data_IF_523322582862
#
_entry.id   IF_523322582862
#
_cell.length_a   1.000
_cell.length_b   1.000
_cell.length_c   1.000
_cell.angle_alpha   90.00
_cell.angle_beta   90.00
_cell.angle_gamma   90.00
#
_symmetry.space_group_name_H-M   'P 1'
#
loop_
_entity.id
_entity.type
_entity.pdbx_description
1 polymer ?
#
# COMPACT_ATOMS: atom_id res chain seq x y z
N UNK A 1 -34.60 3.12 16.62
CA UNK A 1 -33.48 2.28 17.63
C UNK A 1 -32.63 1.10 16.67
N UNK A 2 -31.62 1.95 16.32
CA UNK A 2 -31.45 1.07 15.59
C UNK A 2 -29.71 1.78 14.96
N UNK A 3 -29.53 2.01 15.43
CA UNK A 3 -27.66 2.99 15.75
C UNK A 3 -26.73 2.14 16.54
N UNK A 4 -27.10 1.80 16.93
CA UNK A 4 -26.03 0.76 17.99
C UNK A 4 -24.94 -0.45 17.74
N UNK A 5 -25.65 -1.26 16.63
CA UNK A 5 -25.25 -2.41 16.63
C UNK A 5 -23.98 -2.56 15.17
N UNK A 6 -23.27 -1.20 14.80
CA UNK A 6 -22.19 -1.05 14.26
C UNK A 6 -20.85 -1.22 15.07
N UNK A 7 -21.34 -1.16 16.36
CA UNK A 7 -20.41 -0.99 17.39
C UNK A 7 -19.23 -2.02 17.54
N UNK A 8 -19.57 -3.35 17.63
CA UNK A 8 -18.99 -4.13 17.35
C UNK A 8 -18.39 -5.36 16.82
N UNK A 9 -17.89 -4.96 16.05
CA UNK A 9 -16.90 -5.78 15.14
C UNK A 9 -15.33 -5.48 15.19
N UNK A 10 -14.85 -6.19 15.73
CA UNK A 10 -13.03 -6.42 15.63
C UNK A 10 -12.50 -7.03 17.00
N UNK A 11 -10.84 -7.32 16.57
CA UNK A 11 -10.77 -8.04 18.15
C UNK A 11 -10.26 -6.22 18.50
N UNK A 12 -10.19 -6.72 20.15
CA UNK A 12 -10.10 -5.38 21.41
C UNK A 12 -9.34 -4.11 20.98
N UNK A 13 -7.97 -4.44 20.14
CA UNK A 13 -7.27 -3.57 20.40
C UNK A 13 -7.69 -2.46 18.91
N UNK A 14 -8.34 -3.38 17.95
CA UNK A 14 -8.96 -2.49 16.63
C UNK A 14 -9.80 -1.93 16.81
N UNK A 15 -11.18 -2.55 17.78
CA UNK A 15 -12.21 -1.44 18.48
C UNK A 15 -11.84 -0.55 18.92
N UNK A 16 -10.44 -0.30 19.97
CA UNK A 16 -10.15 0.55 20.26
C UNK A 16 -9.23 2.13 19.45
N UNK A 17 -8.72 1.36 18.47
CA UNK A 17 -8.02 2.34 17.47
C UNK A 17 -9.45 2.77 16.57
N UNK A 18 -10.66 2.24 16.56
CA UNK A 18 -11.92 2.62 15.52
C UNK A 18 -12.26 3.73 16.79
N UNK A 19 -12.00 3.96 18.00
CA UNK A 19 -13.20 4.57 18.64
C UNK A 19 -11.91 5.75 19.49
N UNK A 20 -10.69 5.90 19.02
CA UNK A 20 -9.75 6.68 19.74
C UNK A 20 -9.80 7.92 17.65
N UNK A 21 -10.11 7.16 16.45
CA UNK A 21 -10.22 7.63 15.46
C UNK A 21 -11.78 8.41 15.38
N UNK A 22 -13.09 7.95 16.25
CA UNK A 22 -14.05 8.36 16.28
C UNK A 22 -14.45 9.23 17.10
N UNK A 23 -13.05 9.37 18.40
CA UNK A 23 -12.74 10.32 19.19
C UNK A 23 -12.51 11.55 18.73
N UNK A 24 -11.42 11.45 17.93
CA UNK A 24 -10.57 12.32 17.00
C UNK A 24 -11.61 13.19 15.86
N UNK A 25 -12.47 12.46 15.54
CA UNK A 25 -13.71 12.41 14.72
C UNK A 25 -14.87 13.00 15.07
N UNK A 26 -15.32 13.10 16.26
CA UNK A 26 -16.04 13.77 17.78
C UNK A 26 -15.70 15.22 17.97
N UNK A 27 -14.20 15.66 17.57
CA UNK A 27 -14.01 17.02 17.60
C UNK A 27 -13.77 17.28 16.34
N UNK A 28 -13.45 17.25 15.43
CA UNK A 28 -13.96 17.28 13.89
C UNK A 28 -15.45 17.52 13.64
N UNK A 29 -16.16 16.94 13.89
CA UNK A 29 -17.15 17.23 13.93
C UNK A 29 -18.34 17.77 14.37
N UNK A 30 -18.01 18.84 15.38
CA UNK A 30 -18.53 19.76 16.02
C UNK A 30 -18.09 21.14 15.25
N UNK A 31 -17.08 21.15 14.21
CA UNK A 31 -17.31 22.30 13.41
C UNK A 31 -17.31 22.24 11.84
N UNK A 32 -17.83 20.90 11.39
CA UNK A 32 -18.30 20.72 10.12
C UNK A 32 -19.66 20.56 9.53
N UNK A 33 -20.23 19.97 10.73
CA UNK A 33 -21.70 19.58 10.61
C UNK A 33 -22.93 20.51 10.72
N UNK A 34 -22.50 21.00 11.68
CA UNK A 34 -23.35 21.81 12.68
C UNK A 34 -23.40 23.45 11.72
N UNK A 35 -22.68 23.70 11.01
CA UNK A 35 -22.40 24.91 10.50
C UNK A 35 -23.09 24.70 8.81
N UNK A 36 -23.35 23.60 8.26
CA UNK A 36 -24.66 23.57 7.21
C UNK A 36 -26.13 23.39 7.92
N UNK A 37 -26.36 22.54 9.01
CA UNK A 37 -27.63 22.92 9.82
C UNK A 37 -27.94 24.11 10.66
N UNK A 38 -27.54 24.69 10.23
CA UNK A 38 -27.55 26.50 11.21
C UNK A 38 -27.74 26.85 10.25
N UNK A 39 -27.09 27.84 9.22
CA UNK A 39 -27.38 28.61 8.32
C UNK A 39 -28.74 28.82 7.41
N UNK A 40 -29.60 27.89 8.04
CA UNK A 40 -31.16 27.89 7.46
C UNK A 40 -31.65 28.32 8.21
N UNK A 41 -31.57 29.61 8.75
CA UNK A 41 -32.82 30.72 9.57
C UNK A 41 -32.65 32.03 8.71
N UNK A 42 -34.19 31.91 8.24
CA UNK A 42 -34.68 33.09 7.69
C UNK A 42 -34.36 33.30 6.54
N UNK A 43 -35.23 33.00 5.22
CA UNK A 43 -35.45 34.30 3.96
C UNK A 43 -36.37 32.97 3.67
N UNK A 44 -37.54 33.78 3.69
CA UNK A 44 -39.04 33.25 3.08
C UNK A 44 -38.82 34.61 1.94
N UNK A 45 -39.06 33.67 0.49
CA UNK A 45 -39.34 34.46 -0.81
C UNK A 45 -38.96 34.03 -2.05
N UNK A 46 -39.69 33.15 -3.08
CA UNK A 46 -39.43 32.36 -4.68
C UNK A 46 -39.20 31.95 -4.72
N UNK A 47 -39.51 31.32 -5.63
CA UNK A 47 -39.12 30.19 -6.40
C UNK A 47 -37.75 30.02 -6.99
N UNK A 48 -36.80 29.34 -6.13
CA UNK A 48 -35.56 28.48 -6.64
C UNK A 48 -35.45 27.32 -6.27
N UNK A 49 -34.64 26.85 -7.14
CA UNK A 49 -34.28 25.77 -7.27
C UNK A 49 -33.66 25.04 -5.78
N UNK A 50 -34.67 23.79 -5.01
CA UNK A 50 -34.30 23.63 -3.87
C UNK A 50 -33.61 22.56 -3.79
N UNK A 51 -32.53 22.74 -4.36
CA UNK A 51 -31.48 21.53 -4.48
C UNK A 51 -29.76 22.31 -3.92
N UNK A 52 -29.28 22.16 -2.93
CA UNK A 52 -27.93 22.60 -2.52
C UNK A 52 -26.78 21.51 -2.92
N UNK A 53 -25.65 21.84 -3.71
CA UNK A 53 -24.88 21.25 -3.96
C UNK A 53 -23.80 21.38 -2.80
N UNK A 54 -23.11 20.18 -1.70
CA UNK A 54 -22.52 19.82 -1.41
C UNK A 54 -21.53 18.99 -1.56
N UNK A 55 -20.13 19.53 -1.12
CA UNK A 55 -18.62 18.87 -0.85
C UNK A 55 -18.45 17.78 -0.06
N UNK A 56 -18.79 16.38 -0.24
CA UNK A 56 -18.52 15.42 0.78
C UNK A 56 -17.18 14.55 0.58
N UNK A 57 -16.60 14.36 1.57
CA UNK A 57 -15.49 13.08 1.67
C UNK A 57 -15.67 11.76 0.80
N UNK A 58 -15.16 11.04 0.69
CA UNK A 58 -15.81 10.11 -0.38
C UNK A 58 -15.62 8.80 0.27
N UNK A 59 -14.99 8.80 1.48
CA UNK A 59 -14.86 7.82 2.16
C UNK A 59 -16.25 7.48 3.21
N UNK A 60 -16.41 9.12 3.72
CA UNK A 60 -17.57 9.36 5.07
C UNK A 60 -19.15 9.01 3.96
N UNK A 61 -18.58 9.49 2.55
CA UNK A 61 -19.93 9.45 1.74
C UNK A 61 -20.30 8.07 1.77
N UNK A 62 -19.53 6.70 1.06
CA UNK A 62 -19.49 5.63 1.08
C UNK A 62 -20.20 4.44 2.10
N UNK A 63 -19.27 5.10 3.64
CA UNK A 63 -19.80 4.54 4.67
C UNK A 63 -21.62 5.23 5.00
N UNK A 64 -21.87 6.50 4.49
CA UNK A 64 -22.89 6.48 5.04
C UNK A 64 -23.71 6.01 4.07
N UNK A 65 -24.01 6.06 2.83
CA UNK A 65 -24.57 6.13 1.54
C UNK A 65 -24.79 4.32 0.75
N UNK A 66 -23.48 3.48 1.02
CA UNK A 66 -23.19 2.73 0.29
C UNK A 66 -22.12 2.47 -0.58
N UNK A 67 -21.29 1.68 -0.62
CA UNK A 67 -19.61 1.38 -1.38
C UNK A 67 -19.91 1.73 -2.85
N UNK A 68 -20.89 1.69 -3.95
CA UNK A 68 -21.73 1.74 -5.11
C UNK A 68 -22.54 3.34 -5.14
N UNK A 69 -22.08 4.10 -3.98
CA UNK A 69 -23.57 5.40 -4.37
C UNK A 69 -23.06 5.92 -5.73
N UNK A 70 -24.18 6.41 -5.81
CA UNK A 70 -24.52 7.33 -6.85
C UNK A 70 -24.32 6.14 -8.50
N UNK A 71 -24.15 4.95 -8.39
CA UNK A 71 -23.96 3.61 -8.94
C UNK A 71 -24.67 2.30 -9.27
N UNK A 72 -25.94 2.64 -8.15
CA UNK A 72 -25.95 1.17 -7.35
C UNK A 72 -26.12 -0.05 -8.62
N UNK A 73 -26.47 0.31 -9.55
CA UNK A 73 -27.00 -1.08 -10.59
C UNK A 73 -25.53 -1.19 -11.79
N UNK A 74 -24.46 -1.04 -10.99
CA UNK A 74 -22.82 -0.91 -11.45
C UNK A 74 -22.41 -2.14 -10.82
N UNK A 75 -22.16 -3.21 -11.15
CA UNK A 75 -21.46 -4.64 -10.45
C UNK A 75 -19.88 -4.32 -10.62
N UNK A 76 -19.11 -4.70 -9.49
CA UNK A 76 -17.81 -4.60 -9.44
C UNK A 76 -17.44 -5.86 -10.55
N UNK A 77 -15.81 -5.33 -11.55
CA UNK A 77 -15.48 -6.22 -12.45
C UNK A 77 -13.95 -6.64 -11.75
N UNK A 78 -13.53 -8.05 -11.21
CA UNK A 78 -12.81 -8.15 -10.81
C UNK A 78 -11.76 -8.91 -11.81
N UNK A 79 -10.81 -8.20 -12.13
CA UNK A 79 -10.23 -8.63 -12.87
C UNK A 79 -8.91 -9.99 -12.26
N UNK A 80 -9.09 -10.96 -13.50
CA UNK A 80 -8.49 -12.24 -12.71
C UNK A 80 -9.29 -12.77 -11.64
N UNK A 81 -10.56 -12.26 -11.52
CA UNK A 81 -11.53 -13.44 -10.24
C UNK A 81 -11.22 -14.76 -10.38
N UNK A 82 -10.72 -15.47 -9.42
CA UNK A 82 -10.66 -17.05 -9.46
C UNK A 82 -11.69 -17.21 -8.09
N UNK A 83 -11.72 -18.61 -8.51
CA UNK A 83 -13.01 -19.50 -7.34
C UNK A 83 -12.21 -19.87 -6.03
N UNK A 84 -10.95 -20.31 -6.08
CA UNK A 84 -9.90 -20.39 -4.97
C UNK A 84 -9.06 -19.86 -5.01
N UNK A 85 -8.26 -19.52 -3.43
CA UNK A 85 -7.36 -18.72 -2.81
C UNK A 85 -5.67 -19.44 -3.30
N UNK A 86 -4.71 -18.99 -2.91
CA UNK A 86 -3.34 -19.10 -3.24
C UNK A 86 -2.70 -20.52 -2.33
N UNK A 87 -4.22 -21.32 -1.83
CA UNK A 87 -3.17 -22.64 -1.23
C UNK A 87 -4.44 -23.36 -2.16
N UNK A 88 -4.73 -23.31 -2.99
CA UNK A 88 -6.11 -23.92 -4.14
C UNK A 88 -7.35 -24.66 -2.97
N UNK A 89 -7.10 -23.73 -2.29
CA UNK A 89 -8.78 -23.81 -1.17
C UNK A 89 -9.76 -22.87 -1.06
N UNK A 90 -10.96 -23.04 -0.97
CA UNK A 90 -12.49 -22.39 -0.39
C UNK A 90 -12.18 -21.43 0.74
N UNK A 91 -10.80 -21.08 1.70
CA UNK A 91 -10.57 -20.37 2.67
C UNK A 91 -10.74 -19.45 2.82
N UNK A 92 -10.65 -18.79 1.61
CA UNK A 92 -10.94 -17.32 1.67
C UNK A 92 -12.26 -17.52 1.80
N UNK A 93 -13.87 -17.80 1.83
CA UNK A 93 -14.97 -17.45 2.01
C UNK A 93 -14.64 -17.13 3.79
N UNK A 94 -14.34 -17.36 4.71
CA UNK A 94 -13.97 -17.61 5.85
C UNK A 94 -13.48 -15.68 6.27
N UNK A 95 -12.74 -15.32 4.79
CA UNK A 95 -12.05 -13.74 5.03
C UNK A 95 -12.94 -12.98 4.61
N UNK A 96 -14.19 -13.19 3.66
CA UNK A 96 -15.32 -12.47 4.05
C UNK A 96 -15.35 -11.25 5.15
N UNK A 97 -15.35 -12.00 6.44
CA UNK A 97 -15.59 -11.34 7.59
C UNK A 97 -14.69 -10.60 7.82
N UNK A 98 -15.08 -8.93 8.22
CA UNK A 98 -13.42 -8.35 8.24
C UNK A 98 -13.03 -8.29 9.20
N UNK A 99 -13.42 -9.19 10.38
CA UNK A 99 -12.52 -9.50 11.28
C UNK A 99 -11.15 -10.35 11.02
N UNK A 100 -11.93 -11.74 10.48
CA UNK A 100 -10.91 -12.36 10.34
C UNK A 100 -10.00 -12.85 8.89
N UNK A 101 -10.11 -11.55 8.16
CA UNK A 101 -9.31 -10.92 6.87
C UNK A 101 -8.53 -10.17 7.86
N UNK A 102 -8.71 -9.14 8.45
CA UNK A 102 -7.75 -8.42 9.66
C UNK A 102 -6.73 -9.32 10.06
N UNK A 103 -7.53 -10.02 11.12
CA UNK A 103 -6.20 -10.58 11.67
C UNK A 103 -5.29 -11.46 10.96
N UNK A 104 -5.80 -11.88 10.06
CA UNK A 104 -4.67 -12.71 8.90
C UNK A 104 -3.17 -11.53 8.12
N UNK A 105 -4.21 -10.23 8.10
CA UNK A 105 -2.82 -9.04 7.98
C UNK A 105 -2.51 -8.45 9.46
N UNK A 106 -2.79 -8.88 10.70
CA UNK A 106 -2.15 -8.42 11.81
C UNK A 106 -0.82 -8.47 11.87
N UNK A 107 0.09 -7.19 12.37
CA UNK A 107 1.30 -7.43 12.39
C UNK A 107 1.48 -7.90 14.11
N UNK A 108 2.37 -9.46 14.12
CA UNK A 108 2.34 -9.54 15.35
C UNK A 108 3.23 -9.16 16.56
N UNK A 109 3.96 -7.61 16.22
CA UNK A 109 4.41 -6.55 16.72
C UNK A 109 3.57 -5.64 16.94
N UNK A 110 3.24 -5.48 18.42
CA UNK A 110 1.61 -4.63 18.86
C UNK A 110 2.42 -3.10 18.90
N UNK A 111 3.88 -2.85 18.40
CA UNK A 111 3.90 -1.46 18.39
C UNK A 111 3.88 -0.99 16.89
N UNK A 112 3.53 -2.07 15.75
CA UNK A 112 3.28 -1.59 15.07
C UNK A 112 1.88 -1.53 13.90
N UNK A 113 1.03 -1.48 15.00
CA UNK A 113 -0.76 -1.65 15.11
C UNK A 113 -0.96 -0.13 14.56
N UNK A 114 -0.64 0.63 15.64
CA UNK A 114 -1.26 1.87 15.27
C UNK A 114 -1.11 2.40 14.01
N UNK A 115 -0.10 1.65 12.76
CA UNK A 115 0.11 1.87 11.36
C UNK A 115 -1.04 1.93 10.71
N UNK A 116 -1.63 0.16 11.53
CA UNK A 116 -2.81 -0.66 10.46
C UNK A 116 -3.50 0.21 9.96
N UNK A 117 -4.06 0.35 8.68
CA UNK A 117 -4.97 0.94 7.90
C UNK A 117 -6.26 0.27 7.22
N UNK A 118 -7.44 0.10 7.95
CA UNK A 118 -8.52 -1.10 7.88
C UNK A 118 -9.50 -0.29 6.80
N UNK A 119 -9.60 0.69 6.32
CA UNK A 119 -10.49 1.45 6.05
C UNK A 119 -11.08 0.67 4.64
N UNK A 120 -10.09 -0.29 3.89
CA UNK A 120 -10.79 -1.51 2.88
C UNK A 120 -11.25 -2.52 3.50
N UNK A 121 -10.83 -3.17 4.37
CA UNK A 121 -10.98 -4.58 4.85
C UNK A 121 -12.56 -4.29 5.46
N UNK A 122 -12.80 -2.65 6.54
CA UNK A 122 -13.77 -2.74 7.15
C UNK A 122 -14.93 -2.29 6.03
N UNK A 123 -14.54 -2.16 4.72
CA UNK A 123 -15.90 -2.11 3.31
C UNK A 123 -16.58 -3.26 3.28
N UNK A 124 -15.67 -4.18 3.48
CA UNK A 124 -16.59 -5.83 3.62
C UNK A 124 -17.76 -6.25 5.02
N UNK A 125 -18.36 -4.72 5.31
CA UNK A 125 -19.00 -4.76 6.40
C UNK A 125 -20.24 -4.99 6.13
N UNK A 126 -20.51 -3.73 4.64
CA UNK A 126 -21.55 -3.56 3.63
C UNK A 126 -21.97 -5.23 3.08
N UNK A 127 -22.89 -5.64 3.24
CA UNK A 127 -23.42 -7.27 2.97
C UNK A 127 -23.70 -7.08 1.41
N UNK A 128 -23.85 -6.07 0.89
CA UNK A 128 -24.13 -6.16 -0.71
C UNK A 128 -22.60 -5.53 -1.11
N UNK A 129 -21.71 -5.15 -0.66
CA UNK A 129 -20.43 -5.56 -1.16
C UNK A 129 -19.76 -6.89 -1.22
N UNK A 130 -19.34 -7.19 0.31
CA UNK A 130 -19.53 -8.73 0.58
C UNK A 130 -19.72 -9.70 -0.66
N UNK A 131 -20.84 -9.65 -0.78
CA UNK A 131 -21.13 -10.51 -1.88
C UNK A 131 -21.16 -10.44 -3.49
N UNK A 132 -20.52 -8.93 -3.36
CA UNK A 132 -20.04 -9.46 -5.10
C UNK A 132 -18.11 -9.53 -4.68
N UNK A 133 -17.75 -9.75 -4.02
CA UNK A 133 -16.17 -9.92 -3.88
C UNK A 133 -16.07 -11.60 -4.01
N UNK A 134 -14.90 -11.65 -4.39
CA UNK A 134 -13.96 -12.92 -4.92
C UNK A 134 -12.18 -12.68 -4.88
N UNK A 135 -11.89 -13.93 -4.52
CA UNK A 135 -10.90 -13.60 -4.75
C UNK A 135 -10.19 -13.15 -6.11
N UNK A 136 -8.88 -12.71 -6.39
CA UNK A 136 -8.45 -12.24 -7.41
C UNK A 136 -6.87 -12.55 -7.13
N UNK A 137 -6.47 -12.95 -8.39
CA UNK A 137 -5.11 -13.28 -9.37
C UNK A 137 -4.81 -12.80 -10.59
N UNK A 138 -3.69 -12.32 -10.61
CA UNK A 138 -3.53 -11.16 -11.84
C UNK A 138 -1.67 -11.91 -12.44
N UNK A 139 -1.33 -11.84 -13.68
CA UNK A 139 0.04 -12.35 -14.52
C UNK A 139 0.96 -11.72 -13.49
N UNK A 140 0.26 -9.95 -13.20
CA UNK A 140 1.21 -9.17 -12.67
C UNK A 140 1.35 -9.36 -10.85
N UNK A 141 0.46 -9.58 -9.88
CA UNK A 141 0.39 -10.32 -9.05
C UNK A 141 1.49 -11.52 -9.09
N UNK A 142 1.55 -12.34 -10.21
CA UNK A 142 2.30 -13.82 -9.94
C UNK A 142 3.92 -12.72 -10.10
N UNK A 143 4.36 -12.15 -10.92
CA UNK A 143 5.09 -11.71 -10.87
C UNK A 143 5.66 -10.77 -9.55
N UNK A 144 4.39 -10.00 -9.42
CA UNK A 144 4.87 -8.84 -8.10
C UNK A 144 5.21 -9.85 -6.51
N UNK A 145 4.71 -11.58 -6.92
CA UNK A 145 4.87 -12.76 -5.98
C UNK A 145 6.30 -13.03 -5.96
N UNK A 146 6.29 -13.01 -7.20
CA UNK A 146 7.79 -13.92 -7.77
C UNK A 146 9.20 -12.93 -7.16
N UNK A 147 8.89 -11.47 -7.39
CA UNK A 147 10.28 -10.34 -6.63
C UNK A 147 10.15 -10.52 -5.43
N UNK A 148 8.83 -10.65 -4.67
CA UNK A 148 8.76 -10.79 -2.94
C UNK A 148 9.84 -12.07 -2.48
N UNK A 149 9.92 -12.99 -3.48
CA UNK A 149 10.21 -13.84 -2.96
C UNK A 149 12.04 -13.98 -3.35
N UNK A 150 12.19 -12.91 -3.98
CA UNK A 150 13.65 -12.69 -4.34
C UNK A 150 13.92 -11.39 -2.80
N UNK A 151 13.12 -10.67 -2.77
CA UNK A 151 13.33 -10.11 -1.80
C UNK A 151 13.84 -10.77 -0.13
N UNK A 152 13.02 -11.70 -0.16
CA UNK A 152 12.63 -12.54 0.84
C UNK A 152 13.96 -13.21 1.17
N UNK A 153 14.94 -13.47 0.03
CA UNK A 153 16.51 -14.27 0.42
C UNK A 153 16.93 -13.36 0.52
N UNK A 154 16.79 -12.28 0.29
CA UNK A 154 18.20 -10.92 0.92
C UNK A 154 18.10 -10.66 1.69
N UNK A 155 16.61 -10.77 2.86
CA UNK A 155 16.23 -10.61 3.84
C UNK A 155 16.71 -11.10 4.94
N UNK A 156 17.18 -12.60 4.74
CA UNK A 156 17.09 -13.93 5.47
C UNK A 156 18.73 -13.82 5.21
N UNK A 157 19.62 -13.45 4.33
CA UNK A 157 20.78 -13.26 4.30
C UNK A 157 21.44 -11.86 4.52
N UNK A 158 20.46 -10.90 5.44
CA UNK A 158 20.99 -9.72 5.87
C UNK A 158 21.01 -9.89 7.42
N UNK A 159 21.66 -9.67 8.12
CA UNK A 159 22.41 -9.81 9.70
C UNK A 159 20.96 -8.77 10.60
N UNK A 160 20.50 -7.33 10.05
CA UNK A 160 19.57 -6.46 10.61
C UNK A 160 18.13 -6.26 9.53
N UNK A 161 17.39 -7.31 9.05
CA UNK A 161 16.46 -6.99 8.44
C UNK A 161 15.20 -6.01 9.35
N UNK A 162 15.37 -6.42 10.45
CA UNK A 162 14.46 -5.82 12.03
C UNK A 162 14.80 -4.52 11.96
N UNK A 163 15.94 -3.87 11.29
CA UNK A 163 16.25 -2.27 11.79
C UNK A 163 15.83 -1.65 10.18
N UNK A 164 15.16 -2.10 8.98
CA UNK A 164 14.70 -1.66 8.06
C UNK A 164 13.12 -1.53 7.63
N UNK A 165 12.82 -0.83 7.42
CA UNK A 165 11.40 -0.66 7.33
C UNK A 165 11.46 -0.77 5.58
N UNK A 166 10.35 -1.43 4.72
CA UNK A 166 10.24 -1.34 3.29
C UNK A 166 8.48 -0.97 3.27
N UNK A 167 8.89 0.31 2.37
CA UNK A 167 7.87 0.63 1.98
C UNK A 167 7.50 0.41 0.24
N UNK A 168 6.58 -0.57 0.19
CA UNK A 168 6.45 -0.96 -0.82
C UNK A 168 4.88 -0.12 -1.47
N UNK A 169 5.90 0.36 -2.89
CA UNK A 169 4.54 1.12 -3.33
C UNK A 169 3.93 1.22 -5.02
N UNK A 170 3.65 -0.19 -5.12
CA UNK A 170 3.02 -0.69 -6.66
C UNK A 170 1.53 -0.75 -6.43
N UNK A 171 0.77 -1.07 -7.43
CA UNK A 171 -0.13 -1.10 -7.47
C UNK A 171 -0.89 -2.02 -6.22
N UNK A 172 -2.37 -1.71 -5.31
CA UNK A 172 -2.53 -2.29 -4.70
C UNK A 172 -2.57 -3.72 -4.63
N UNK A 173 -3.22 -4.40 -5.72
CA UNK A 173 -3.33 -5.94 -5.47
C UNK A 173 -1.98 -6.42 -5.90
N UNK A 174 -0.83 -5.93 -6.22
CA UNK A 174 0.88 -6.45 -6.43
C UNK A 174 1.37 -6.60 -5.21
N UNK A 175 1.34 -5.24 -4.77
CA UNK A 175 1.50 -4.57 -3.19
C UNK A 175 1.25 -5.61 -2.15
N UNK A 176 0.03 -6.56 -2.27
CA UNK A 176 -0.69 -7.65 -1.25
C UNK A 176 0.02 -8.79 -1.90
N UNK A 177 0.62 -9.28 -3.09
CA UNK A 177 1.48 -10.21 -3.33
C UNK A 177 2.83 -10.75 -3.27
N UNK A 178 3.07 -9.30 -3.32
CA UNK A 178 4.26 -9.13 -2.78
C UNK A 178 4.82 -8.89 -1.66
N UNK A 179 3.74 -8.65 -0.75
CA UNK A 179 3.61 -9.09 1.00
C UNK A 179 3.41 -9.97 1.21
N UNK A 180 2.59 -11.12 0.40
CA UNK A 180 2.02 -12.17 0.65
C UNK A 180 3.79 -13.64 0.73
N UNK A 181 4.61 -13.25 -0.61
CA UNK A 181 5.43 -13.73 -0.62
C UNK A 181 6.31 -13.82 0.84
N UNK A 182 6.57 -12.33 1.16
CA UNK A 182 7.23 -11.83 2.78
C UNK A 182 6.65 -12.14 3.96
N UNK A 183 5.31 -12.80 4.15
CA UNK A 183 4.53 -13.15 5.44
C UNK A 183 5.22 -13.74 6.36
N UNK A 184 6.59 -14.40 5.89
CA UNK A 184 7.17 -15.21 6.69
C UNK A 184 8.99 -15.27 7.45
N UNK A 185 9.26 -13.80 7.15
CA UNK A 185 9.95 -13.07 6.80
C UNK A 185 9.69 -11.43 7.70
N UNK A 186 8.97 -11.21 7.69
CA UNK A 186 8.30 -9.63 7.31
C UNK A 186 7.12 -9.38 8.53
N UNK A 187 6.96 -8.34 8.92
CA UNK A 187 5.56 -7.51 9.42
C UNK A 187 4.56 -7.29 8.25
N UNK A 188 3.85 -7.41 8.25
CA UNK A 188 3.08 -6.73 6.78
C UNK A 188 2.04 -5.32 7.94
N UNK A 189 2.14 -4.13 7.48
CA UNK A 189 1.36 -3.14 7.68
C UNK A 189 0.88 -2.46 6.50
N UNK A 190 -0.71 -2.88 6.06
CA UNK A 190 -1.88 -2.25 5.61
C UNK A 190 -2.30 -1.32 5.41
N UNK A 191 -1.66 -0.34 4.94
CA UNK A 191 -1.70 1.18 4.30
C UNK A 191 -3.00 1.81 3.16
N UNK A 192 -4.00 0.46 3.36
CA UNK A 192 -5.22 0.96 2.24
C UNK A 192 -6.33 1.99 2.61
N UNK A 193 -6.35 2.90 2.40
CA UNK A 193 -7.36 3.91 3.13
C UNK A 193 -8.45 4.32 2.15
N UNK A 194 -9.20 3.26 1.27
CA UNK A 194 -10.02 3.72 0.80
C UNK A 194 -11.07 2.27 0.80
N UNK A 195 -12.53 2.62 0.33
CA UNK A 195 -14.08 1.69 0.00
C UNK A 195 -13.94 1.41 -1.90
N UNK A 196 -14.10 0.15 -2.15
CA UNK A 196 -14.30 -0.03 -3.53
C UNK A 196 -15.33 1.02 -3.94
N UNK A 197 -15.32 1.15 -5.30
CA UNK A 197 -16.46 1.76 -6.11
C UNK A 197 -16.36 1.11 -7.72
N UNK A 198 -17.72 0.79 -8.03
CA UNK A 198 -17.73 0.18 -9.06
C UNK A 198 -17.22 1.00 -10.46
N UNK A 199 -17.36 2.34 -10.63
CA UNK A 199 -16.31 3.29 -11.68
C UNK A 199 -15.57 3.97 -10.55
N UNK A 200 -14.97 3.67 -9.75
CA UNK A 200 -13.83 4.13 -8.89
C UNK A 200 -12.52 4.48 -9.63
N UNK A 201 -11.76 5.62 -9.26
CA UNK A 201 -10.68 6.22 -10.08
C UNK A 201 -9.85 4.65 -9.66
N UNK A 202 -9.61 4.33 -8.21
CA UNK A 202 -8.90 3.84 -7.57
C UNK A 202 -9.64 2.28 -7.26
N UNK A 203 -8.90 1.42 -7.84
CA UNK A 203 -9.57 0.01 -8.18
C UNK A 203 -9.32 -0.81 -7.05
N UNK A 204 -9.67 -0.25 -5.61
CA UNK A 204 -9.32 -0.84 -4.57
C UNK A 204 -10.41 -2.34 -4.25
N UNK A 205 -10.99 -2.23 -5.32
CA UNK A 205 -11.72 -3.88 -5.15
C UNK A 205 -10.75 -5.03 -5.94
N UNK A 206 -9.98 -4.53 -6.48
CA UNK A 206 -8.63 -5.36 -6.85
C UNK A 206 -7.85 -5.85 -5.44
N UNK A 207 -7.82 -4.91 -5.19
CA UNK A 207 -6.90 -4.75 -3.97
C UNK A 207 -7.48 -5.94 -2.75
N UNK A 208 -9.09 -5.54 -2.32
CA UNK A 208 -8.97 -6.28 -1.70
C UNK A 208 -9.79 -7.75 -2.06
N UNK A 209 -9.44 -8.13 -3.57
CA UNK A 209 -9.75 -9.47 -3.88
C UNK A 209 -8.34 -10.11 -3.93
N UNK A 210 -7.58 -9.44 -4.03
CA UNK A 210 -5.80 -10.32 -3.70
C UNK A 210 -5.45 -10.73 -2.27
N UNK A 211 -6.22 -9.27 -1.18
CA UNK A 211 -6.17 -10.03 0.05
C UNK A 211 -7.23 -10.99 0.45
N UNK A 212 -7.83 -11.27 -0.20
CA UNK A 212 -8.88 -12.29 -0.24
C UNK A 212 -8.44 -13.85 -0.65
N UNK A 213 -7.65 -13.57 -1.89
CA UNK A 213 -6.66 -14.56 -1.83
C UNK A 213 -5.21 -15.49 -1.54
N UNK A 214 -4.56 -14.35 -0.88
CA UNK A 214 -3.74 -14.21 -0.33
C UNK A 214 -3.83 -14.57 1.57
N UNK A 215 -4.92 -14.98 2.28
CA UNK A 215 -5.73 -14.20 3.20
C UNK A 215 -5.22 -15.89 4.20
N UNK A 216 -5.11 -16.71 3.77
CA UNK A 216 -5.16 -17.93 4.55
C UNK A 216 -3.33 -18.15 4.24
N UNK A 217 -2.76 -18.36 3.48
CA UNK A 217 -1.18 -18.07 3.02
C UNK A 217 -0.26 -17.27 4.08
N UNK A 218 -0.96 -15.67 4.50
CA UNK A 218 -0.36 -14.92 5.06
C UNK A 218 -0.33 -15.26 6.40
N UNK A 219 -1.64 -15.65 6.58
CA UNK A 219 -2.00 -16.06 8.26
C UNK A 219 -1.19 -17.29 8.91
N UNK A 220 -0.86 -18.35 7.60
CA UNK A 220 0.06 -19.60 7.63
C UNK A 220 1.34 -19.19 8.40
N UNK A 221 1.96 -18.02 7.06
CA UNK A 221 3.00 -17.62 6.97
C UNK A 221 3.66 -17.05 8.38
N UNK A 222 2.90 -16.52 8.71
CA UNK A 222 3.28 -15.17 9.64
C UNK A 222 3.34 -16.23 11.02
N UNK A 223 3.35 -17.54 11.28
CA UNK A 223 3.36 -18.31 11.95
C UNK A 223 4.80 -18.64 12.13
N UNK A 224 5.62 -18.73 11.06
CA UNK A 224 6.53 -19.05 11.18
C UNK A 224 8.01 -17.60 11.15
N UNK A 225 6.99 -16.96 11.35
CA UNK A 225 8.51 -15.25 11.25
C UNK A 225 9.30 -15.52 12.29
N UNK A 226 10.22 -15.18 12.23
CA UNK A 226 11.54 -14.60 13.24
C UNK A 226 11.40 -13.57 14.11
N UNK A 227 12.02 -13.94 14.91
CA UNK A 227 11.92 -12.78 16.26
C UNK A 227 12.35 -11.01 15.49
N UNK A 228 13.58 -11.52 14.50
CA UNK A 228 14.16 -10.03 14.19
C UNK A 228 13.62 -10.06 12.39
N UNK A 229 12.47 -10.16 12.72
CA UNK A 229 11.51 -9.92 11.18
C UNK A 229 11.90 -8.38 10.79
N UNK A 230 12.24 -7.73 9.21
CA UNK A 230 11.77 -7.14 8.94
C UNK A 230 10.27 -6.03 9.10
N UNK A 231 9.95 -5.20 8.43
CA UNK A 231 8.66 -4.85 8.19
C UNK A 231 8.30 -4.04 6.88
N UNK A 232 6.96 -4.20 6.62
CA UNK A 232 6.46 -3.90 4.99
C UNK A 232 5.28 -3.03 4.79
N UNK A 233 5.51 -2.08 4.88
CA UNK A 233 4.07 -0.86 4.61
C UNK A 233 3.72 -1.37 3.48
N UNK A 234 2.67 -1.66 2.78
CA UNK A 234 1.80 -1.73 2.11
C UNK A 234 1.01 -0.77 1.58
N UNK A 235 1.64 -0.04 0.32
CA UNK A 235 1.19 0.98 -0.12
C UNK A 235 0.11 0.81 -2.03
N UNK A 236 -0.88 1.68 -1.77
CA UNK A 236 -0.81 1.63 -3.30
C UNK A 236 -0.65 2.61 -4.62
N UNK A 237 0.05 2.23 -5.01
CA UNK A 237 0.46 3.45 -5.90
C UNK A 237 -0.36 4.30 -6.77
N UNK A 238 -1.49 3.52 -6.91
CA UNK A 238 -2.99 3.84 -7.61
C UNK A 238 -3.39 5.38 -6.67
N UNK A 239 -3.40 5.34 -5.67
CA UNK A 239 -3.61 6.11 -5.13
C UNK A 239 -3.85 7.35 -5.38
N UNK A 240 -2.97 7.88 -6.04
CA UNK A 240 -2.37 8.98 -6.66
C UNK A 240 -2.45 9.55 -8.50
N UNK A 241 -3.63 8.06 -8.84
CA UNK A 241 -4.08 7.99 -10.25
C UNK A 241 -4.62 9.37 -10.81
N UNK A 242 -4.17 9.76 -11.87
CA UNK A 242 -4.66 10.81 -12.52
C UNK A 242 -6.55 11.11 -12.52
N UNK A 243 -6.64 12.35 -12.06
CA UNK A 243 -8.06 12.39 -12.31
C UNK A 243 -8.21 14.12 -12.85
N UNK A 244 -8.91 14.00 -13.61
CA UNK A 244 -9.60 15.11 -14.42
C UNK A 244 -10.57 15.83 -14.43
N UNK A 245 -11.26 16.95 -13.54
CA UNK A 245 -12.32 17.37 -12.96
C UNK A 245 -13.39 17.45 -14.28
N UNK A 246 -12.34 18.15 -15.43
CA UNK A 246 -13.42 18.22 -16.44
C UNK A 246 -13.85 17.23 -17.14
N UNK A 247 -13.19 16.17 -17.50
CA UNK A 247 -13.45 14.53 -18.37
C UNK A 247 -14.07 13.41 -17.20
N UNK A 248 -13.73 13.18 -16.03
CA UNK A 248 -13.91 12.28 -15.16
C UNK A 248 -14.65 12.06 -14.50
N UNK A 249 -15.53 13.76 -14.34
CA UNK A 249 -16.12 14.23 -13.07
C UNK A 249 -18.13 13.05 -13.16
N UNK A 250 -18.13 12.81 -14.31
CA UNK A 250 -19.44 12.70 -14.93
C UNK A 250 -19.03 11.03 -15.23
N UNK A 251 -18.39 10.54 -15.39
CA UNK A 251 -17.83 8.71 -15.34
C UNK A 251 -17.03 7.97 -14.66
N UNK A 252 -16.72 8.95 -14.03
CA UNK A 252 -15.97 7.90 -12.47
C UNK A 252 -16.14 8.74 -11.05
N UNK A 253 -15.72 7.89 -10.20
CA UNK A 253 -15.85 8.54 -8.67
C UNK A 253 -14.53 8.67 -7.66
N UNK A 254 -13.96 9.75 -7.38
CA UNK A 254 -12.63 10.23 -6.80
C UNK A 254 -13.02 9.54 -5.64
N UNK A 255 -12.51 8.35 -5.37
CA UNK A 255 -12.10 7.77 -4.24
C UNK A 255 -10.67 8.05 -4.34
N UNK A 256 -9.69 8.47 -5.14
CA UNK A 256 -8.68 9.34 -4.35
C UNK A 256 -8.04 9.42 -2.72
N UNK A 257 -7.14 8.72 -2.01
CA UNK A 257 -6.54 8.99 -1.05
C UNK A 257 -5.38 9.15 -0.85
N UNK A 258 -4.79 9.40 0.26
CA UNK A 258 -3.31 10.20 1.00
C UNK A 258 -2.17 8.67 1.47
N UNK A 259 -1.59 8.47 1.55
CA UNK A 259 -0.65 7.38 1.74
C UNK A 259 -0.69 7.74 3.64
N UNK A 260 -1.23 6.97 4.81
CA UNK A 260 -0.57 7.03 5.71
C UNK A 260 0.46 6.12 6.45
N UNK A 261 1.60 7.22 6.51
CA UNK A 261 3.08 6.66 7.18
C UNK A 261 3.21 7.07 8.01
N UNK A 262 3.96 6.16 9.26
CA UNK A 262 4.61 6.78 10.56
C UNK A 262 5.68 7.76 10.66
N UNK A 263 5.71 8.58 11.07
CA UNK A 263 6.59 9.93 11.26
C UNK A 263 7.93 8.99 11.39
N UNK A 264 9.01 10.36 11.25
CA UNK A 264 10.36 9.81 11.80
C UNK A 264 10.61 9.85 13.19
N UNK A 265 9.94 9.74 13.76
CA UNK A 265 9.83 9.58 15.74
C UNK A 265 9.47 8.57 15.73
N UNK A 266 8.23 8.48 14.92
CA UNK A 266 7.60 6.91 15.11
C UNK A 266 8.42 5.78 14.83
N UNK A 267 9.38 6.31 13.10
CA UNK A 267 10.18 4.98 12.94
C UNK A 267 11.61 5.09 13.67
N UNK A 268 11.58 5.61 14.42
CA UNK A 268 13.04 5.64 15.25
C UNK A 268 12.43 4.69 16.53
N UNK A 269 11.69 5.51 17.07
CA UNK A 269 11.05 4.54 18.18
C UNK A 269 10.78 3.02 18.18
N UNK A 270 10.78 3.10 16.92
CA UNK A 270 10.58 1.45 16.49
C UNK A 270 11.82 0.35 16.09
N UNK A 271 12.68 1.23 16.05
CA UNK A 271 13.65 0.69 16.19
C UNK A 271 14.08 0.65 14.51
N UNK A 272 13.64 1.20 13.95
CA UNK A 272 14.16 1.58 11.72
C UNK A 272 15.13 2.55 12.18
N UNK A 273 16.56 1.81 11.44
CA UNK A 273 17.31 3.11 10.90
C UNK A 273 17.38 3.14 9.65
N UNK A 274 16.58 2.74 9.01
CA UNK A 274 16.31 2.76 7.37
C UNK A 274 14.96 2.78 6.99
N UNK A 275 15.04 3.24 5.66
CA UNK A 275 13.83 3.30 5.00
C UNK A 275 14.29 2.32 3.62
N UNK A 276 13.75 1.79 2.94
CA UNK A 276 13.73 1.03 1.26
C UNK A 276 12.40 1.54 1.17
N UNK A 277 12.16 2.37 0.00
CA UNK A 277 11.23 2.67 -0.83
C UNK A 277 11.34 1.81 -2.26
N UNK A 278 10.30 0.86 -2.55
CA UNK A 278 9.98 -0.21 -3.33
C UNK A 278 9.18 0.32 -4.74
N UNK A 279 9.61 0.74 -5.78
CA UNK A 279 9.04 1.66 -6.87
C UNK A 279 8.62 0.24 -7.75
N UNK A 280 8.22 0.64 -8.82
CA UNK A 280 7.70 -0.78 -9.72
C UNK A 280 8.80 -1.10 -10.20
N UNK A 281 9.37 -0.21 -11.03
CA UNK A 281 10.29 0.05 -12.39
C UNK A 281 11.03 1.62 -12.39
N UNK A 282 12.29 1.33 -13.12
CA UNK A 282 12.74 2.64 -13.42
C UNK A 282 12.16 3.97 -13.84
N UNK A 283 10.86 3.88 -14.74
CA UNK A 283 10.24 5.30 -14.85
C UNK A 283 10.23 5.78 -13.39
N UNK A 284 9.78 5.14 -12.28
CA UNK A 284 9.37 5.91 -11.30
C UNK A 284 10.93 6.48 -10.27
N UNK A 285 11.28 7.85 -10.59
CA UNK A 285 12.64 8.14 -10.14
C UNK A 285 12.36 8.72 -9.11
N UNK A 286 11.17 9.12 -8.73
CA UNK A 286 11.10 9.67 -7.44
C UNK A 286 10.19 8.93 -6.53
N UNK A 287 9.35 8.98 -4.90
CA UNK A 287 8.02 8.52 -4.35
C UNK A 287 7.16 9.57 -5.09
N UNK A 288 6.27 9.07 -4.28
CA UNK A 288 4.91 10.15 -5.14
C UNK A 288 4.43 10.82 -4.66
N UNK A 289 3.80 11.88 -4.82
CA UNK A 289 4.00 13.84 -3.90
C UNK A 289 3.59 13.67 -2.54
N UNK A 290 2.17 12.65 -2.18
CA UNK A 290 2.50 12.11 -1.14
C UNK A 290 2.70 11.38 0.34
N UNK A 291 3.84 11.29 -0.45
CA UNK A 291 4.91 10.68 0.26
C UNK A 291 6.31 11.83 0.83
N UNK A 292 6.51 12.75 -0.42
CA UNK A 292 7.49 13.45 -0.13
C UNK A 292 8.20 14.19 1.04
N UNK A 293 7.07 15.04 1.45
CA UNK A 293 7.59 15.39 2.78
C UNK A 293 7.69 14.64 3.70
N UNK A 294 7.48 13.43 4.06
CA UNK A 294 7.41 12.19 4.85
C UNK A 294 9.03 11.96 4.89
N UNK A 295 9.52 11.42 3.32
CA UNK A 295 10.84 10.83 3.22
C UNK A 295 11.47 12.30 3.47
N UNK A 296 11.55 12.92 2.64
CA UNK A 296 12.45 14.54 3.22
C UNK A 296 12.53 14.12 4.73
N UNK A 297 11.76 14.12 5.40
CA UNK A 297 11.71 14.01 7.61
C UNK A 297 12.61 13.56 7.64
N UNK A 298 12.28 12.19 7.13
CA UNK A 298 13.50 10.88 7.53
C UNK A 298 14.65 11.21 7.11
N UNK A 299 15.16 11.95 6.13
CA UNK A 299 16.57 12.17 6.37
C UNK A 299 16.63 13.13 6.91
N UNK A 300 15.99 14.46 7.29
CA UNK A 300 16.60 15.55 7.52
C UNK A 300 16.64 15.34 9.37
N UNK A 301 15.87 13.91 9.80
CA UNK A 301 15.91 12.99 10.86
C UNK A 301 17.02 11.78 11.08
N UNK A 302 17.57 11.78 10.09
CA UNK A 302 19.26 11.13 10.62
C UNK A 302 19.00 9.59 9.95
N UNK A 303 16.87 9.50 9.72
CA UNK A 303 16.88 8.08 8.80
C UNK A 303 17.77 7.99 7.18
N UNK A 304 17.91 6.70 7.22
CA UNK A 304 18.73 6.07 5.94
C UNK A 304 17.42 5.58 5.07
N UNK A 305 17.61 6.85 3.63
CA UNK A 305 16.59 6.17 2.38
C UNK A 305 17.03 6.27 1.23
N UNK A 306 16.39 4.96 0.57
CA UNK A 306 17.32 4.74 -0.63
C UNK A 306 15.76 3.80 -1.34
N UNK A 307 15.77 4.03 -2.79
CA UNK A 307 14.88 3.00 -3.17
C UNK A 307 15.18 1.70 -3.90
N UNK A 308 14.31 1.34 -4.54
CA UNK A 308 14.55 -0.63 -4.91
C UNK A 308 13.80 -0.35 -6.03
N UNK A 309 14.24 -0.64 -7.52
CA UNK A 309 13.14 -0.90 -8.42
C UNK A 309 12.49 -2.09 -8.57
N UNK A 310 11.71 -2.74 -8.12
CA UNK A 310 10.47 -4.28 -8.09
C UNK A 310 11.28 -4.63 -9.24
N UNK A 311 11.17 -3.98 -10.66
CA UNK A 311 12.18 -4.56 -11.93
C UNK A 311 13.60 -4.94 -12.01
N UNK A 312 14.35 -4.56 -10.80
CA UNK A 312 15.96 -5.44 -10.99
C UNK A 312 15.46 -6.81 -10.72
N UNK A 313 14.54 -7.22 -9.98
CA UNK A 313 14.13 -8.77 -9.45
C UNK A 313 13.52 -9.39 -10.68
N UNK A 314 14.58 -9.98 -11.47
CA UNK A 314 14.13 -10.76 -12.84
C UNK A 314 14.25 -12.06 -12.94
N UNK A 315 13.60 -13.45 -14.16
CA UNK A 315 13.53 -14.86 -13.80
C UNK A 315 14.74 -14.84 -14.28
N UNK A 316 15.44 -15.78 -13.61
CA UNK A 316 16.55 -16.45 -13.86
C UNK A 316 16.49 -16.76 -15.69
N UNK A 317 17.47 -16.29 -16.19
CA UNK A 317 17.82 -17.02 -17.53
C UNK A 317 18.66 -17.48 -17.96
N UNK A 318 18.76 -18.52 -18.95
CA UNK A 318 19.83 -19.47 -19.16
C UNK A 318 20.95 -18.94 -19.71
N UNK A 319 20.91 -17.79 -20.10
CA UNK A 319 22.15 -16.77 -20.65
C UNK A 319 22.57 -16.32 -19.03
N UNK A 320 21.77 -15.77 -18.21
CA UNK A 320 22.60 -15.42 -16.51
C UNK A 320 23.20 -16.23 -15.63
N UNK A 321 22.71 -17.39 -16.35
CA UNK A 321 23.80 -18.80 -15.84
C UNK A 321 25.10 -19.11 -16.72
N UNK A 322 25.18 -18.88 -17.72
CA UNK A 322 26.37 -18.99 -18.79
C UNK A 322 27.61 -18.34 -18.26
N UNK A 323 26.98 -16.31 -17.81
CA UNK A 323 27.81 -15.24 -17.54
C UNK A 323 28.19 -15.69 -16.61
N UNK A 324 27.10 -16.13 -15.58
CA UNK A 324 27.86 -16.30 -13.78
C UNK A 324 28.73 -17.39 -14.18
N UNK A 325 29.15 -18.62 -15.14
CA UNK A 325 29.92 -19.60 -14.98
C UNK A 325 31.39 -19.14 -15.05
N UNK A 326 31.26 -17.80 -16.20
CA UNK A 326 32.39 -17.07 -16.76
C UNK A 326 32.66 -16.75 -16.03
N UNK A 327 31.92 -16.11 -14.81
CA UNK A 327 32.54 -14.88 -13.87
C UNK A 327 33.00 -15.46 -12.63
N UNK A 328 32.35 -16.79 -12.35
CA UNK A 328 32.92 -17.54 -11.35
C UNK A 328 34.24 -17.87 -10.94
N UNK A 329 34.90 -18.26 -12.46
CA UNK A 329 36.57 -18.50 -12.05
C UNK A 329 37.07 -17.93 -10.80
N UNK A 330 36.97 -16.63 -10.61
CA UNK A 330 37.48 -15.55 -9.95
C UNK A 330 36.50 -15.44 -8.63
N UNK A 331 35.01 -15.43 -8.37
CA UNK A 331 34.23 -14.70 -7.24
C UNK A 331 34.25 -16.11 -6.31
N UNK A 332 34.61 -15.71 -4.98
CA UNK A 332 34.39 -16.06 -3.95
C UNK A 332 32.87 -16.85 -3.61
N UNK A 333 32.83 -18.20 -4.41
CA UNK A 333 31.61 -19.31 -4.23
C UNK A 333 31.44 -18.49 -2.41
N UNK A 334 29.63 -18.14 -2.60
CA UNK A 334 28.94 -18.27 -1.57
C UNK A 334 28.80 -19.73 -1.12
N UNK A 335 29.89 -19.62 0.14
CA UNK A 335 30.08 -21.13 1.31
C UNK A 335 29.02 -21.99 0.92
N UNK A 336 27.36 -21.62 0.70
CA UNK A 336 26.26 -22.58 0.71
C UNK A 336 26.64 -22.54 -1.12
N UNK A 337 26.52 -23.84 -1.49
CA UNK A 337 25.89 -24.14 -3.14
C UNK A 337 24.61 -23.79 -3.13
N UNK A 338 23.59 -22.88 -3.23
CA UNK A 338 22.78 -22.91 -3.18
C UNK A 338 21.91 -23.69 -4.72
N UNK A 339 22.43 -24.10 -5.20
CA UNK A 339 22.23 -25.80 -5.73
C UNK A 339 21.73 -27.02 -4.39
N UNK A 340 21.96 -26.72 -3.20
CA UNK A 340 22.22 -27.88 -2.72
C UNK A 340 20.87 -27.85 -0.96
N UNK A 341 20.24 -26.55 -1.10
CA UNK A 341 19.34 -26.03 -0.99
C UNK A 341 17.30 -26.89 -1.16
N UNK A 342 18.06 -27.41 -2.09
CA UNK A 342 16.80 -28.45 -3.75
C UNK A 342 16.93 -29.79 -3.01
N UNK A 343 17.52 -30.08 -2.27
CA UNK A 343 17.53 -31.64 -1.74
C UNK A 343 17.58 -32.41 -0.68
N UNK A 344 16.79 -31.24 0.46
CA UNK A 344 16.57 -32.12 1.90
C UNK A 344 14.91 -31.66 2.23
N UNK A 345 14.39 -31.39 1.63
CA UNK A 345 12.91 -30.56 1.54
C UNK A 345 11.91 -31.74 2.38
N UNK A 346 11.40 -31.84 3.27
CA UNK A 346 11.13 -32.49 3.44
C UNK A 346 9.47 -32.31 3.36
N UNK A 347 8.13 -33.68 3.30
CA UNK A 347 7.39 -33.74 2.00
C UNK A 347 6.25 -32.50 2.27
N UNK A 348 6.39 -31.36 3.21
CA UNK A 348 5.53 -30.27 3.42
C UNK A 348 6.50 -29.05 2.40
N UNK A 349 7.41 -29.12 2.50
CA UNK A 349 7.55 -27.87 1.60
C UNK A 349 7.91 -28.39 -0.43
N UNK A 350 7.20 -29.18 -0.59
CA UNK A 350 7.11 -29.71 -1.88
C UNK A 350 6.05 -28.88 -2.34
N UNK A 351 4.76 -28.41 -1.93
CA UNK A 351 3.73 -27.10 -2.64
C UNK A 351 4.19 -26.11 -2.36
N UNK A 352 5.30 -25.39 -2.22
CA UNK A 352 5.05 -23.77 -2.38
C UNK A 352 6.10 -23.44 -3.53
N UNK A 353 6.64 -24.11 -4.23
CA UNK A 353 7.30 -24.15 -5.58
C UNK A 353 5.95 -23.85 -6.68
N UNK A 354 4.77 -23.22 -6.56
CA UNK A 354 4.16 -22.66 -7.85
C UNK A 354 4.55 -21.26 -8.49
N UNK A 355 5.38 -20.58 -8.01
CA UNK A 355 6.04 -19.61 -8.86
C UNK A 355 7.36 -19.59 -8.68
N UNK A 356 8.35 -19.09 -9.76
CA UNK A 356 9.30 -18.74 -10.03
C UNK A 356 10.00 -17.62 -8.89
N UNK A 357 11.61 -17.58 -8.07
CA UNK A 357 12.06 -17.05 -7.51
C UNK A 357 12.64 -15.62 -8.33
N UNK A 358 11.88 -14.85 -8.67
CA UNK A 358 12.70 -13.62 -9.49
C UNK A 358 14.05 -12.94 -8.46
N UNK A 359 15.52 -13.25 -9.15
CA UNK A 359 16.79 -12.52 -8.44
C UNK A 359 16.78 -11.72 -8.83
N UNK A 360 17.46 -10.54 -7.51
CA UNK A 360 17.86 -9.18 -7.79
C UNK A 360 19.04 -9.04 -8.93
N UNK A 361 18.96 -8.67 -10.02
CA UNK A 361 20.06 -8.76 -11.74
C UNK A 361 19.38 -10.07 -12.26
N UNK A 362 18.78 -10.71 -11.56
CA UNK A 362 18.35 -12.05 -12.58
C UNK A 362 19.38 -13.34 -12.34
N UNK A 363 20.09 -13.02 -11.48
CA UNK A 363 20.62 -14.35 -11.23
C UNK A 363 21.11 -14.00 -9.24
N UNK A 364 21.04 -15.28 -8.59
CA UNK A 364 21.23 -15.77 -7.37
C UNK A 364 23.04 -14.77 -6.82
N UNK A 365 23.47 -14.81 -7.99
CA UNK A 365 25.03 -14.63 -7.36
C UNK A 365 25.22 -13.18 -7.82
N UNK A 366 24.31 -12.11 -7.87
CA UNK A 366 24.61 -11.12 -7.79
C UNK A 366 23.58 -10.40 -6.28
N UNK A 367 23.09 -11.10 -5.38
CA UNK A 367 22.90 -11.02 -4.23
C UNK A 367 23.72 -10.06 -3.46
N UNK A 368 25.58 -10.25 -3.88
CA UNK A 368 25.80 -9.30 -2.98
C UNK A 368 26.27 -7.72 -3.53
N UNK A 369 26.04 -7.64 -4.74
CA UNK A 369 26.16 -6.40 -5.42
C UNK A 369 24.52 -5.83 -4.88
N UNK A 370 23.51 -6.53 -4.02
CA UNK A 370 22.65 -5.81 -3.53
C UNK A 370 22.79 -5.33 -2.24
N UNK A 371 23.88 -5.92 -1.50
CA UNK A 371 24.24 -4.88 -0.11
C UNK A 371 25.66 -4.37 -0.58
N UNK A 372 25.76 -4.46 -1.56
CA UNK A 372 27.24 -3.01 -1.67
C UNK A 372 26.15 -2.02 -2.21
N UNK A 373 25.49 -2.04 -2.72
CA UNK A 373 24.39 -0.86 -3.84
C UNK A 373 23.13 -0.49 -2.56
N UNK A 374 22.93 -1.15 -0.79
CA UNK A 374 22.11 -1.05 -0.12
C UNK A 374 22.93 -1.20 1.28
N UNK A 375 23.64 -0.83 1.18
CA UNK A 375 25.05 -0.75 2.73
C UNK A 375 24.07 -0.66 3.78
N UNK A 376 22.72 0.06 3.73
CA UNK A 376 21.87 -0.46 5.13
C UNK A 376 21.01 -1.96 5.42
N UNK A 377 21.46 -2.68 4.32
CA UNK A 377 21.97 -4.06 4.38
C UNK A 377 23.29 -4.49 4.44
N UNK A 378 23.12 -4.98 6.32
CA UNK A 378 24.09 -5.74 6.59
C UNK A 378 24.55 -7.30 6.31
N UNK A 379 25.29 -7.94 5.19
CA UNK A 379 25.30 -9.31 4.57
C UNK A 379 25.59 -10.10 6.29
N UNK A 380 24.87 -10.92 5.77
CA UNK A 380 25.24 -11.95 7.20
C UNK A 380 26.16 -12.50 7.14
N UNK A 381 27.60 -12.69 8.15
CA UNK A 381 28.75 -13.47 7.46
C UNK A 381 28.67 -15.08 7.67
N UNK A 382 26.95 -15.43 7.99
CA UNK A 382 27.06 -16.98 7.62
C UNK A 382 26.68 -17.41 5.88
N UNK A 383 26.21 -16.32 5.42
CA UNK A 383 26.02 -16.20 3.80
C UNK A 383 27.71 -16.01 3.12
N UNK A 384 28.08 -14.95 4.03
CA UNK A 384 28.74 -14.01 3.09
C UNK A 384 30.17 -13.78 4.20
N UNK A 385 31.19 -14.76 4.37
CA UNK A 385 32.00 -15.23 5.39
C UNK A 385 33.36 -13.84 4.73
N UNK A 386 33.34 -13.61 4.03
CA UNK A 386 34.26 -12.77 3.27
C UNK A 386 33.75 -11.83 2.40
N UNK A 387 33.01 -11.18 2.57
CA UNK A 387 32.43 -10.03 2.07
C UNK A 387 33.17 -8.71 2.46
N UNK A 388 33.63 -8.17 1.03
CA UNK A 388 34.38 -6.84 1.40
C UNK A 388 33.85 -5.88 0.17
N UNK A 389 33.56 -5.02 0.55
CA UNK A 389 32.44 -3.94 -0.66
C UNK A 389 34.09 -3.11 -1.15
N UNK A 390 34.92 -3.13 -0.34
CA UNK A 390 36.12 -3.06 -1.76
C UNK A 390 36.42 -3.71 -2.73
N UNK A 391 36.23 -5.01 -2.50
CA UNK A 391 36.15 -5.86 -3.79
C UNK A 391 35.00 -5.24 -4.67
N UNK A 392 33.83 -5.31 -4.39
CA UNK A 392 32.89 -5.24 -5.34
C UNK A 392 33.06 -3.34 -6.31
N UNK A 393 33.34 -2.99 -5.31
CA UNK A 393 33.58 -1.60 -5.47
C UNK A 393 35.13 -1.26 -6.89
N UNK A 394 35.78 -2.93 -6.91
CA UNK A 394 36.09 -2.76 -8.24
C UNK A 394 36.03 -3.78 -9.63
N UNK A 395 34.83 -4.20 -9.26
CA UNK A 395 34.06 -4.86 -10.12
C UNK A 395 33.31 -4.02 -11.40
N UNK A 396 33.11 -4.38 -12.71
CA UNK A 396 32.45 -4.19 -13.37
C UNK A 396 30.87 -4.17 -12.58
N UNK A 397 29.49 -3.64 -12.96
CA UNK A 397 28.91 -4.11 -12.32
C UNK A 397 27.89 -4.54 -13.59
N UNK A 398 27.14 -5.66 -13.02
CA UNK A 398 26.38 -5.89 -14.27
C UNK A 398 25.21 -5.45 -14.93
N UNK A 399 25.62 -5.16 -16.27
CA UNK A 399 24.84 -4.03 -17.39
C UNK A 399 22.64 -4.48 -16.95
N UNK A 400 22.32 -5.49 -16.31
CA UNK A 400 21.32 -5.65 -15.64
C UNK A 400 20.81 -4.97 -14.40
N UNK A 401 21.47 -4.19 -13.46
CA UNK A 401 21.71 -3.98 -12.64
C UNK A 401 22.28 -2.50 -12.75
N UNK A 402 21.62 -1.15 -12.34
CA UNK A 402 21.61 -0.31 -12.14
C UNK A 402 21.92 0.83 -10.26
N UNK A 403 23.19 1.44 -10.50
CA UNK A 403 23.76 1.70 -8.98
C UNK A 403 22.14 3.05 -8.59
N UNK A 404 21.51 2.38 -7.19
CA UNK A 404 20.47 3.79 -6.94
C UNK A 404 21.03 5.25 -6.74
N UNK A 405 20.55 5.88 -7.41
CA UNK A 405 20.57 7.79 -7.23
C UNK A 405 19.42 8.28 -6.31
N UNK A 406 18.87 7.79 -5.85
CA UNK A 406 17.51 8.36 -5.12
C UNK A 406 18.29 8.49 -4.36
N UNK A 407 17.86 10.43 -3.91
CA UNK A 407 17.66 10.98 -2.45
C UNK A 407 16.81 11.49 -2.35
N UNK A 408 15.66 11.58 -1.11
CA UNK A 408 14.75 12.60 -0.94
C UNK A 408 15.03 13.53 -1.13
N UNK A 409 14.52 14.70 -1.95
CA UNK A 409 14.74 16.43 -1.63
C UNK A 409 13.35 16.77 -1.49
N UNK A 410 12.92 17.57 -0.76
CA UNK A 410 11.82 18.07 -0.08
C UNK A 410 11.21 19.34 -0.95
N UNK A 411 10.36 18.72 -1.52
CA UNK A 411 9.81 19.79 -3.22
C UNK A 411 8.35 19.81 -3.06
N UNK A 412 7.82 21.37 -3.37
CA UNK A 412 6.37 21.59 -3.33
C UNK A 412 5.88 21.05 -4.05
N UNK A 413 4.51 20.23 -3.02
CA UNK A 413 3.48 19.55 -3.88
C UNK A 413 2.50 19.76 -3.40
N UNK A 414 1.51 19.42 -4.25
CA UNK A 414 -0.02 19.88 -3.49
C UNK A 414 -0.44 19.55 -2.55
N UNK A 415 0.43 18.53 -1.92
CA UNK A 415 0.08 17.73 -0.60
C UNK A 415 1.53 18.41 0.99
N UNK A 416 1.73 19.18 0.16
CA UNK A 416 2.92 19.92 1.57
C UNK A 416 1.47 20.87 2.03
N UNK A 417 2.29 20.95 3.40
CA UNK A 417 2.02 22.21 4.15
C UNK A 417 1.02 22.51 5.04
N UNK A 418 -0.28 21.78 5.06
CA UNK A 418 -0.91 21.47 6.59
C UNK A 418 -1.43 20.04 7.09
N UNK A 419 0.17 20.22 8.18
CA UNK A 419 -0.31 19.13 9.31
C UNK A 419 -1.47 19.61 10.44
N UNK A 420 -2.49 19.08 11.04
CA UNK A 420 -3.34 19.60 11.87
C UNK A 420 -2.96 18.91 13.07
N UNK A 421 -2.57 19.93 13.89
CA UNK A 421 -2.22 19.45 15.34
C UNK A 421 -0.85 19.10 15.52
N UNK A 422 -0.61 19.63 16.95
CA UNK A 422 0.92 19.19 17.54
C UNK A 422 1.40 17.55 17.66
N UNK A 423 0.67 17.03 16.89
CA UNK A 423 0.86 15.19 17.44
C UNK A 423 1.11 14.47 15.88
N UNK A 424 2.31 14.51 15.95
CA UNK A 424 3.13 12.92 15.32
C UNK A 424 1.99 12.63 14.34
N UNK A 425 2.34 12.77 12.80
CA UNK A 425 2.72 11.65 12.00
C UNK A 425 1.03 11.00 11.74
N UNK A 426 0.15 10.96 11.88
CA UNK A 426 -0.92 10.20 11.20
C UNK A 426 -2.17 11.05 10.91
N UNK A 427 -2.18 11.88 9.69
CA UNK A 427 -3.33 12.15 9.19
C UNK A 427 -2.90 14.06 8.67
N UNK A 428 -2.46 14.00 7.58
CA UNK A 428 -2.60 15.34 6.77
C UNK A 428 -3.89 15.78 6.29
N UNK A 429 -4.00 17.12 6.14
CA UNK A 429 -5.24 17.31 5.71
C UNK A 429 -5.42 17.50 4.08
N UNK A 430 -5.91 17.06 3.10
CA UNK A 430 -6.24 16.39 1.89
C UNK A 430 -6.18 17.64 1.50
N UNK A 431 -5.88 17.66 0.05
CA UNK A 431 -5.84 19.30 -0.69
C UNK A 431 -7.61 19.62 -0.99
N UNK A 432 -7.83 20.61 -1.08
CA UNK A 432 -8.93 20.95 -1.26
C UNK A 432 -9.62 20.50 -2.70
N UNK A 433 -10.77 20.14 -2.65
CA UNK A 433 -11.37 19.08 -3.40
C UNK A 433 -10.96 17.01 -4.58
N UNK A 434 -9.43 17.21 -3.29
CA UNK A 434 -8.85 16.15 -3.46
C UNK A 434 -9.83 14.57 -2.58
N UNK A 435 -10.17 13.84 -3.05
CA UNK A 435 -10.86 12.75 -2.53
C UNK A 435 -12.07 13.27 -2.32
N UNK A 436 -12.94 13.90 -3.11
CA UNK A 436 -14.31 14.25 -2.71
C UNK A 436 -14.93 14.62 -3.84
N UNK A 437 -16.15 14.55 -3.69
CA UNK A 437 -17.75 14.25 -4.56
C UNK A 437 -18.45 15.26 -4.17
N UNK A 438 -19.17 15.64 -5.32
CA UNK A 438 -20.05 17.07 -4.76
C UNK A 438 -21.46 15.92 -4.99
N UNK A 439 -21.98 16.63 -4.29
CA UNK A 439 -23.92 15.77 -3.67
C UNK A 439 -24.90 16.87 -3.60
N UNK A 440 -25.89 16.58 -4.80
CA UNK A 440 -27.24 17.32 -4.49
C UNK A 440 -28.16 16.74 -3.68
N UNK A 441 -28.58 17.75 -2.61
CA UNK A 441 -29.44 17.73 -1.52
C UNK A 441 -30.19 18.66 -1.86
N UNK A 442 -31.54 17.59 -1.56
CA UNK A 442 -32.47 18.66 -1.44
C UNK A 442 -33.49 19.60 0.06
N UNK A 443 -33.14 20.82 -0.41
CA UNK A 443 -33.18 21.79 0.55
C UNK A 443 -34.26 21.47 1.76
N UNK A 444 -35.44 20.89 1.60
CA UNK A 444 -36.52 20.82 2.28
C UNK A 444 -36.43 19.70 2.71
N UNK A 445 -35.97 18.34 2.17
CA UNK A 445 -36.14 16.55 2.84
C UNK A 445 -34.94 16.63 3.23
N UNK A 446 -33.66 17.34 2.63
CA UNK A 446 -32.26 16.64 2.97
C UNK A 446 -31.93 15.64 2.68
N UNK A 447 -32.80 14.61 1.25
CA UNK A 447 -32.48 13.61 0.67
C UNK A 447 -31.67 14.13 -0.69
N UNK A 448 -31.02 13.13 -0.59
CA UNK A 448 -29.56 13.64 -1.74
C UNK A 448 -30.76 12.81 -3.19
N UNK A 449 -30.62 13.95 -4.27
CA UNK A 449 -31.39 14.10 -5.59
C UNK A 449 -30.45 13.53 -6.54
N UNK A 450 -28.97 13.91 -6.39
CA UNK A 450 -27.78 13.21 -7.52
C UNK A 450 -26.38 13.44 -7.06
N UNK A 451 -25.63 12.84 -7.28
CA UNK A 451 -24.23 12.77 -7.16
C UNK A 451 -23.61 12.65 -8.26
N UNK A 452 -22.78 14.21 -8.72
CA UNK A 452 -21.52 14.54 -9.53
C UNK A 452 -20.50 14.49 -9.14
N UNK A 453 -19.59 13.80 -9.73
CA UNK A 453 -18.06 13.64 -8.69
C UNK A 453 -17.42 14.99 -9.46
N UNK A 454 -17.59 15.94 -8.90
CA UNK A 454 -16.88 17.62 -8.74
C UNK A 454 -17.60 18.25 -9.70
N UNK A 455 -17.75 19.61 -9.34
CA UNK A 455 -18.07 20.61 -10.36
C UNK A 455 -18.07 21.85 -8.79
N UNK A 456 -16.77 22.13 -8.14
CA UNK A 456 -16.64 22.76 -7.59
C UNK A 456 -14.87 23.10 -7.41
N UNK A 457 -14.71 23.97 -8.20
CA UNK A 457 -13.59 25.02 -7.99
C UNK A 457 -12.12 24.42 -8.65
N UNK A 458 -12.34 24.95 -10.04
CA UNK A 458 -11.09 25.22 -11.10
C UNK A 458 -9.72 24.38 -11.11
N UNK A 459 -9.45 23.49 -10.85
CA UNK A 459 -8.09 22.90 -11.32
C UNK A 459 -7.70 23.52 -12.60
N UNK A 460 -6.43 24.37 -12.50
CA UNK A 460 -5.85 23.98 -13.51
C UNK A 460 -5.62 25.69 -14.54
N UNK A 461 -6.33 26.88 -13.71
CA UNK A 461 -5.41 27.99 -14.79
C UNK A 461 -4.08 28.20 -14.50
N UNK A 462 -3.30 27.45 -15.28
CA UNK A 462 -1.60 27.91 -16.07
C UNK A 462 -2.29 29.55 -16.98
N UNK A 463 -1.77 30.45 -15.96
CA UNK A 463 -1.61 31.50 -16.71
C UNK A 463 -0.26 31.58 -17.68
N UNK A 464 -0.63 31.58 -18.96
CA UNK A 464 -0.15 31.65 -20.11
C UNK A 464 -0.02 33.38 -20.35
N UNK A 465 1.41 33.72 -19.46
CA UNK A 465 2.07 35.06 -19.75
C UNK A 465 2.60 34.55 -21.14
N UNK A 466 2.06 35.47 -22.10
CA UNK A 466 2.99 35.84 -23.30
C UNK A 466 3.89 36.97 -23.37
N UNK A 467 4.75 36.62 -23.32
CA UNK A 467 5.70 38.16 -23.27
C UNK A 467 6.04 38.02 -24.40
N UNK A 468 5.74 39.05 -25.55
CA UNK A 468 6.27 39.54 -27.05
C UNK A 468 7.83 40.09 -26.91
#
# INVERSE_FOLDING_TARGET
MQKDELSQFGAPWWQEMISRREANKRLAKLAALSVVLSSLGLFQGCDVDDETEVSVDTTELQRQEGWNVGSPDTPLVLQGKTSQDSLNSLSWVAYLEPETLLKAYEPTRADLKPFVVSTLVQSLSQPSLRSQMAPVFTPDMQAAYSRGLGMKELLKQSQNPDRIALFVDIAGAEAVAFGAALADVAHLVIGFDNWPHPIGVVPSHQTLGAMLYFAEEVSRKAKNRPEKASTVFLLDSNRLLPYDENTDADTKFDNRYMAKVPSADNLKKLGFQSVLYCSPDERRQQELDDLNEDFASYTENGLTVSMINLSDFKPQTRADAEVANATTSTLPKAAVDSTQLSTGSSASESRIAMFPTYHYGGFPGFAPWFFYYYPMFIPSPIYYPRYDPAYYSRLSSPSSISQPNYTPVRRPTIFSGRATGAVSGIGRVKPTGFGRVSMRVSSSTGRITGIRAGRFGSFGRSRSSSFS
#
